data_IF_844831186240
#
_entry.id   IF_844831186240
#
_cell.length_a   1.000
_cell.length_b   1.000
_cell.length_c   1.000
_cell.angle_alpha   90.00
_cell.angle_beta   90.00
_cell.angle_gamma   90.00
#
_symmetry.space_group_name_H-M   'P 1'
#
loop_
_entity.id
_entity.type
_entity.pdbx_description
1 polymer ?
#
# COMPACT_ATOMS: atom_id res chain seq x y z
N UNK A 1 -20.10 0.66 -19.68
CA UNK A 1 -18.23 0.44 -18.79
C UNK A 1 -18.31 -0.37 -17.39
N UNK A 2 -19.09 -0.38 -16.62
CA UNK A 2 -18.95 -1.58 -15.75
C UNK A 2 -19.11 -3.03 -15.97
N UNK A 3 -20.01 -3.01 -17.03
CA UNK A 3 -20.47 -4.66 -17.38
C UNK A 3 -18.66 -5.04 -18.04
N UNK A 4 -17.92 -4.12 -18.41
CA UNK A 4 -16.65 -4.96 -18.80
C UNK A 4 -15.85 -5.64 -17.84
N UNK A 5 -15.80 -4.62 -16.64
CA UNK A 5 -14.87 -5.62 -15.46
C UNK A 5 -15.44 -6.63 -14.30
N UNK A 6 -17.14 -6.62 -15.15
CA UNK A 6 -17.73 -7.98 -14.32
C UNK A 6 -17.04 -9.27 -15.05
N UNK A 7 -16.28 -8.43 -16.58
CA UNK A 7 -15.31 -9.98 -17.13
C UNK A 7 -14.32 -10.20 -16.67
N UNK A 8 -14.35 -11.74 -16.45
CA UNK A 8 -13.10 -12.41 -16.43
C UNK A 8 -12.05 -12.30 -17.44
N UNK A 9 -12.29 -11.67 -18.20
CA UNK A 9 -10.97 -11.71 -19.53
C UNK A 9 -9.66 -11.51 -19.28
N UNK A 10 -8.69 -11.24 -19.86
CA UNK A 10 -7.40 -10.72 -19.76
C UNK A 10 -7.79 -9.50 -19.98
N UNK A 11 -8.26 -8.96 -21.31
CA UNK A 11 -8.67 -8.26 -22.26
C UNK A 11 -9.59 -6.57 -21.06
N UNK A 12 -9.74 -7.15 -20.01
CA UNK A 12 -10.34 -6.30 -18.53
C UNK A 12 -8.88 -5.51 -18.03
N UNK A 13 -7.75 -6.15 -18.36
CA UNK A 13 -6.62 -5.43 -17.77
C UNK A 13 -5.99 -4.04 -18.84
N UNK A 14 -6.43 -4.64 -20.14
CA UNK A 14 -5.58 -3.57 -20.84
C UNK A 14 -6.85 -2.50 -20.55
N UNK A 15 -8.22 -2.26 -20.39
CA UNK A 15 -8.77 -1.56 -19.67
C UNK A 15 -8.59 -1.11 -18.67
N UNK A 16 -8.23 -1.57 -17.81
CA UNK A 16 -7.75 -0.81 -15.82
C UNK A 16 -6.46 -0.37 -16.40
N UNK A 17 -5.95 -0.65 -17.35
CA UNK A 17 -4.43 0.17 -17.73
C UNK A 17 -4.26 1.65 -18.37
N UNK A 18 -5.66 1.13 -19.21
CA UNK A 18 -6.18 2.73 -19.59
C UNK A 18 -7.16 3.57 -18.44
N UNK A 19 -7.55 2.96 -17.32
CA UNK A 19 -8.23 3.56 -16.57
C UNK A 19 -7.42 3.99 -15.51
N UNK A 20 -6.36 3.37 -15.29
CA UNK A 20 -4.98 4.09 -14.39
C UNK A 20 -4.45 5.10 -15.44
N UNK A 21 -4.16 5.02 -16.32
CA UNK A 21 -3.59 6.32 -17.42
C UNK A 21 -4.34 7.75 -17.43
N UNK A 22 -5.46 7.04 -17.35
CA UNK A 22 -6.68 8.61 -17.22
C UNK A 22 -6.77 9.14 -16.54
N UNK A 23 -6.48 8.61 -15.32
CA UNK A 23 -6.73 9.23 -13.56
C UNK A 23 -5.24 9.88 -13.37
N UNK A 24 -4.37 9.27 -13.87
CA UNK A 24 -2.90 9.68 -13.55
C UNK A 24 -2.44 10.91 -14.65
N UNK A 25 -3.07 10.74 -15.98
CA UNK A 25 -2.53 12.18 -16.59
C UNK A 25 -2.82 13.63 -16.17
N UNK A 26 -4.14 14.08 -15.11
CA UNK A 26 -3.70 15.13 -14.32
C UNK A 26 -2.92 15.65 -14.24
N UNK A 27 -2.08 14.70 -12.92
CA UNK A 27 -0.86 15.08 -12.03
C UNK A 27 0.24 14.99 -13.02
N UNK A 28 0.51 13.87 -14.31
CA UNK A 28 1.65 14.16 -15.18
C UNK A 28 1.41 15.40 -15.95
N UNK A 29 0.70 16.22 -16.20
CA UNK A 29 0.31 17.51 -16.85
C UNK A 29 0.84 18.74 -15.92
N UNK A 30 1.14 18.17 -14.52
CA UNK A 30 1.16 19.46 -13.72
C UNK A 30 -0.19 20.35 -13.55
N UNK A 31 -1.38 19.89 -13.48
CA UNK A 31 -2.30 20.44 -13.49
C UNK A 31 -2.71 20.24 -11.70
N UNK A 32 -2.34 19.46 -11.06
CA UNK A 32 -1.98 19.12 -9.56
C UNK A 32 -0.76 19.52 -9.30
N UNK A 33 -1.02 20.67 -8.25
CA UNK A 33 0.12 21.05 -7.28
C UNK A 33 0.97 19.39 -6.71
N UNK A 34 2.14 19.26 -6.90
CA UNK A 34 2.95 18.79 -6.13
C UNK A 34 2.83 18.64 -4.70
N UNK A 35 2.38 17.90 -3.99
CA UNK A 35 2.43 18.28 -2.49
C UNK A 35 3.97 19.08 -1.86
N UNK A 36 3.71 19.94 -1.51
CA UNK A 36 4.32 20.75 -1.10
C UNK A 36 5.55 20.47 -0.05
N UNK A 37 5.33 18.96 0.48
CA UNK A 37 6.34 18.31 1.13
C UNK A 37 6.63 16.88 0.88
N UNK A 38 7.38 16.79 0.64
CA UNK A 38 8.17 15.19 0.82
C UNK A 38 6.81 14.80 2.48
N UNK A 39 5.98 13.79 2.42
CA UNK A 39 5.22 13.27 3.52
C UNK A 39 6.67 12.87 4.72
N UNK A 40 6.29 13.99 5.74
CA UNK A 40 7.40 13.87 6.64
C UNK A 40 7.88 13.04 7.47
N UNK A 41 7.63 11.46 7.16
CA UNK A 41 8.02 10.03 7.47
C UNK A 41 8.08 9.79 6.47
N UNK A 42 9.50 10.06 5.82
CA UNK A 42 9.98 8.60 4.35
C UNK A 42 10.99 8.17 5.51
N UNK A 43 10.88 6.45 5.19
CA UNK A 43 11.57 5.55 5.95
C UNK A 43 12.86 5.36 5.07
N UNK A 44 14.49 4.88 5.80
CA UNK A 44 15.63 4.56 5.45
C UNK A 44 15.45 4.18 3.92
N UNK A 45 14.98 2.80 3.79
CA UNK A 45 14.84 2.57 2.29
C UNK A 45 13.78 2.81 1.23
N UNK A 46 13.05 3.86 1.27
CA UNK A 46 12.81 5.15 0.75
C UNK A 46 13.53 5.88 0.17
N UNK A 47 13.98 6.53 1.29
CA UNK A 47 14.96 7.89 0.85
C UNK A 47 16.45 7.11 0.05
N UNK A 48 17.00 5.84 0.22
CA UNK A 48 17.74 5.41 -0.20
C UNK A 48 17.56 4.82 -1.50
N UNK A 49 16.48 4.22 -1.86
CA UNK A 49 16.38 4.09 -3.57
C UNK A 49 15.12 4.52 -4.47
N UNK A 50 14.40 5.19 -3.98
CA UNK A 50 13.35 5.77 -4.42
C UNK A 50 13.20 7.76 -4.74
N UNK A 51 14.41 8.10 -3.66
CA UNK A 51 14.59 9.35 -3.17
C UNK A 51 15.04 10.17 -4.63
N UNK A 52 15.65 9.20 -5.37
CA UNK A 52 16.02 10.28 -6.41
C UNK A 52 15.09 9.93 -7.57
N UNK A 53 14.07 8.92 -7.75
CA UNK A 53 13.19 8.82 -8.63
C UNK A 53 11.90 9.86 -8.10
N UNK A 54 11.81 9.60 -6.73
CA UNK A 54 10.42 10.82 -6.43
C UNK A 54 10.72 12.37 -6.70
N UNK A 55 12.18 12.82 -6.64
CA UNK A 55 12.65 14.10 -7.18
C UNK A 55 12.66 14.21 -8.55
N UNK A 56 11.99 13.75 -9.61
CA UNK A 56 12.13 13.85 -10.70
C UNK A 56 10.43 14.11 -11.44
N UNK A 57 10.25 15.47 -11.55
CA UNK A 57 8.85 15.52 -12.29
C UNK A 57 7.77 14.66 -12.77
N UNK A 58 8.68 14.36 -14.11
CA UNK A 58 8.49 13.53 -14.94
C UNK A 58 8.17 12.21 -14.43
N UNK A 59 9.22 11.56 -13.92
CA UNK A 59 9.46 10.18 -13.43
C UNK A 59 8.48 9.49 -12.16
N UNK A 60 8.48 10.81 -10.88
CA UNK A 60 7.89 10.30 -10.05
C UNK A 60 5.78 10.10 -10.57
N UNK A 61 5.12 10.81 -11.27
CA UNK A 61 3.74 10.13 -11.43
C UNK A 61 3.46 9.27 -12.25
N UNK A 62 4.45 9.16 -13.26
CA UNK A 62 4.68 7.74 -14.00
C UNK A 62 4.76 6.54 -13.20
N UNK A 63 5.63 6.58 -12.14
CA UNK A 63 5.95 5.44 -11.36
C UNK A 63 5.46 5.44 -10.32
N UNK A 64 4.22 5.78 -10.16
CA UNK A 64 3.05 6.22 -9.12
C UNK A 64 1.98 5.52 -10.07
N UNK A 65 1.71 5.88 -10.98
CA UNK A 65 1.00 4.88 -11.69
C UNK A 65 0.80 3.53 -12.12
N UNK A 66 2.54 2.93 -12.61
CA UNK A 66 2.84 2.11 -12.69
C UNK A 66 2.61 0.78 -11.16
N UNK A 67 2.73 1.55 -10.44
CA UNK A 67 2.80 1.28 -8.93
C UNK A 67 0.91 0.72 -8.95
N UNK A 68 0.32 1.73 -8.57
CA UNK A 68 -0.84 1.81 -8.54
C UNK A 68 -1.60 0.95 -9.29
N UNK A 69 -0.97 0.71 -10.84
CA UNK A 69 -1.68 -0.52 -11.95
C UNK A 69 -0.99 -2.02 -11.24
N UNK A 70 -0.07 -2.43 -10.93
CA UNK A 70 0.56 -2.93 -10.09
C UNK A 70 0.19 -3.53 -9.00
N UNK A 71 -0.49 -2.64 -7.91
CA UNK A 71 -1.25 -3.41 -6.53
C UNK A 71 -2.71 -3.59 -6.82
N UNK A 72 -3.47 -2.72 -8.27
CA UNK A 72 -4.38 -3.27 -8.44
C UNK A 72 -4.82 -4.56 -8.95
N UNK A 73 -4.06 -5.22 -9.64
CA UNK A 73 -3.69 -6.60 -9.85
C UNK A 73 -3.18 -7.63 -8.87
N UNK A 74 -2.60 -7.55 -7.70
CA UNK A 74 -2.18 -7.86 -6.63
C UNK A 74 -3.11 -7.77 -6.09
N UNK A 75 -4.18 -7.06 -5.66
CA UNK A 75 -5.68 -6.64 -4.69
C UNK A 75 -6.70 -7.65 -5.34
N UNK A 76 -6.81 -8.01 -6.83
CA UNK A 76 -7.51 -8.70 -7.88
C UNK A 76 -7.53 -9.97 -7.32
N UNK A 77 -6.22 -10.27 -7.75
CA UNK A 77 -5.89 -11.56 -7.92
C UNK A 77 -5.63 -12.17 -5.74
N UNK A 78 -5.90 -11.24 -4.67
CA UNK A 78 -6.20 -11.34 -3.40
C UNK A 78 -7.24 -12.16 -3.65
N UNK A 79 -8.20 -10.93 -4.07
CA UNK A 79 -9.40 -11.57 -3.68
C UNK A 79 -10.19 -13.20 -4.41
N UNK A 80 -9.68 -13.02 -5.68
CA UNK A 80 -10.14 -14.42 -6.17
C UNK A 80 -9.45 -15.40 -5.65
N UNK A 81 -7.73 -15.56 -5.11
CA UNK A 81 -7.50 -16.18 -4.85
C UNK A 81 -8.73 -17.36 -3.38
N UNK A 82 -8.78 -15.98 -2.79
CA UNK A 82 -9.42 -16.84 -1.48
C UNK A 82 -11.39 -16.37 -1.70
N UNK A 83 -11.64 -16.79 -3.06
CA UNK A 83 -13.10 -16.26 -3.13
C UNK A 83 -13.62 -15.44 -2.21
N UNK A 84 -13.63 -14.32 -2.20
CA UNK A 84 -14.26 -12.83 -0.90
C UNK A 84 -15.29 -12.36 -1.96
N UNK A 85 -15.47 -12.91 -3.36
CA UNK A 85 -16.51 -12.16 -3.94
C UNK A 85 -17.08 -14.01 -4.66
N UNK A 86 -18.78 -13.75 -4.69
CA UNK A 86 -19.30 -15.08 -5.20
C UNK A 86 -18.77 -14.89 -6.58
N UNK A 87 -18.69 -14.28 -7.45
CA UNK A 87 -18.16 -13.99 -9.15
C UNK A 87 -17.25 -13.69 -9.28
N UNK A 88 -15.74 -14.48 -10.06
CA UNK A 88 -14.87 -13.59 -10.58
C UNK A 88 -14.53 -12.85 -11.04
N UNK A 89 -14.07 -11.59 -11.04
CA UNK A 89 -14.49 -10.26 -11.25
C UNK A 89 -13.18 -9.08 -11.64
N UNK A 90 -13.01 -8.13 -12.57
CA UNK A 90 -11.60 -7.11 -11.96
C UNK A 90 -12.44 -5.94 -11.21
N UNK A 91 -13.81 -6.02 -10.42
CA UNK A 91 -13.83 -5.10 -9.58
C UNK A 91 -13.24 -4.33 -8.64
N UNK A 92 -12.72 -5.22 -7.46
CA UNK A 92 -11.67 -5.02 -6.79
C UNK A 92 -10.40 -4.00 -7.27
N UNK A 93 -9.89 -4.79 -8.34
CA UNK A 93 -8.94 -4.29 -9.08
C UNK A 93 -9.53 -2.83 -9.52
N UNK A 94 -10.70 -2.70 -9.87
CA UNK A 94 -11.13 -1.26 -10.57
C UNK A 94 -11.11 -0.24 -9.18
N UNK A 95 -11.77 -0.91 -7.92
CA UNK A 95 -12.20 0.13 -7.40
C UNK A 95 -10.65 0.38 -6.25
N UNK A 96 -9.87 -0.14 -6.33
CA UNK A 96 -8.81 -0.25 -5.85
C UNK A 96 -7.72 0.91 -6.58
N UNK A 97 -8.27 0.97 -7.69
CA UNK A 97 -7.59 2.52 -8.78
C UNK A 97 -8.45 3.72 -8.45
N UNK A 98 -9.81 3.58 -8.23
CA UNK A 98 -10.75 4.52 -7.78
C UNK A 98 -10.22 5.30 -6.63
N UNK A 99 -10.21 4.45 -5.65
CA UNK A 99 -9.45 4.80 -4.20
C UNK A 99 -8.63 5.56 -4.14
N UNK A 100 -7.44 4.99 -5.13
CA UNK A 100 -5.86 5.38 -4.81
C UNK A 100 -5.66 6.69 -5.59
N UNK A 101 -6.40 6.84 -6.81
CA UNK A 101 -6.93 8.18 -7.55
C UNK A 101 -7.68 9.13 -5.92
N UNK A 102 -8.53 8.91 -5.42
CA UNK A 102 -8.72 9.36 -4.44
C UNK A 102 -7.99 10.29 -3.56
N UNK A 103 -6.64 9.88 -3.47
CA UNK A 103 -5.51 10.50 -2.21
C UNK A 103 -4.52 10.99 -2.94
N UNK A 104 -4.48 12.34 -2.76
CA UNK A 104 -3.63 13.04 -3.69
C UNK A 104 -2.07 12.58 -2.89
N UNK A 105 -1.78 11.94 -2.14
CA UNK A 105 -0.50 11.52 -1.62
C UNK A 105 -0.07 10.05 -3.06
N UNK A 106 -1.27 9.78 -3.42
CA UNK A 106 -1.13 8.36 -3.69
C UNK A 106 -0.70 8.45 -5.63
N UNK A 107 -1.15 9.81 -6.00
CA UNK A 107 -1.06 10.19 -7.32
C UNK A 107 0.56 10.69 -7.83
N UNK A 108 1.31 10.95 -6.70
CA UNK A 108 3.13 10.50 -6.36
C UNK A 108 3.52 9.36 -6.06
N UNK A 109 5.31 9.01 -6.53
CA UNK A 109 5.43 8.21 -5.96
C UNK A 109 6.07 8.74 -4.67
N UNK A 110 5.35 8.63 -3.74
CA UNK A 110 5.31 8.77 -2.14
C UNK A 110 5.47 7.64 -1.21
N UNK A 111 6.66 7.66 0.00
CA UNK A 111 6.70 6.40 0.87
C UNK A 111 4.73 6.00 1.14
N UNK A 112 4.21 6.13 1.50
CA UNK A 112 3.09 5.48 1.81
C UNK A 112 2.18 4.86 0.46
N UNK A 113 2.52 5.24 -0.68
CA UNK A 113 2.23 4.43 -1.66
C UNK A 113 2.97 2.79 -1.94
N UNK A 114 4.26 2.97 -1.91
CA UNK A 114 5.09 1.93 -1.88
C UNK A 114 4.96 0.63 -0.85
N UNK A 115 4.77 1.75 0.57
CA UNK A 115 4.89 0.51 1.45
C UNK A 115 3.44 -0.18 1.27
N UNK A 116 1.81 0.36 0.63
CA UNK A 116 0.56 0.10 0.56
C UNK A 116 1.16 -1.24 -0.12
N UNK A 117 1.98 -1.43 -1.36
CA UNK A 117 2.46 -2.31 -2.19
C UNK A 117 2.44 -3.84 -1.17
N UNK A 118 3.03 -3.71 -0.31
CA UNK A 118 3.46 -5.22 0.69
C UNK A 118 2.41 -5.31 1.45
N UNK A 119 1.74 -4.26 1.61
CA UNK A 119 0.35 -4.74 2.83
C UNK A 119 -0.73 -6.20 2.08
N UNK A 120 -1.04 -6.08 0.88
CA UNK A 120 -1.72 -7.16 0.22
C UNK A 120 -0.65 -8.11 0.45
N UNK A 121 0.49 -8.04 0.10
CA UNK A 121 1.45 -9.48 -0.29
C UNK A 121 1.40 -10.03 1.48
N UNK A 122 1.16 -9.43 2.50
CA UNK A 122 1.47 -9.65 3.90
C UNK A 122 -0.19 -10.23 4.17
N UNK A 123 -1.05 -9.62 3.44
CA UNK A 123 -2.20 -10.62 3.67
C UNK A 123 -2.42 -11.66 3.27
N UNK A 124 -2.48 -11.91 2.27
CA UNK A 124 -2.14 -12.87 1.32
C UNK A 124 -1.64 -14.32 2.13
N UNK A 125 -0.64 -13.95 3.07
CA UNK A 125 0.10 -15.13 3.75
C UNK A 125 -0.65 -15.17 5.04
N UNK A 126 -0.97 -14.32 5.62
CA UNK A 126 -2.31 -14.11 6.85
C UNK A 126 -3.02 -15.36 6.77
N UNK A 127 -3.96 -15.11 5.03
CA UNK A 127 -5.19 -15.96 4.90
C UNK A 127 -4.52 -17.40 4.19
N UNK A 128 -3.46 -17.69 3.57
CA UNK A 128 -2.95 -19.08 3.36
C UNK A 128 -2.80 -19.39 5.55
N UNK A 129 -2.90 -18.93 5.89
CA UNK A 129 -2.41 -19.46 6.75
C UNK A 129 -3.62 -20.39 7.70
N UNK A 130 -4.76 -20.30 7.32
CA UNK A 130 -5.82 -20.75 7.96
C UNK A 130 -6.05 -22.25 7.00
N UNK A 131 -5.99 -23.48 7.74
CA UNK A 131 -6.40 -24.92 7.82
C UNK A 131 -4.58 -25.34 7.28
N UNK A 132 -3.55 -24.71 7.54
CA UNK A 132 -2.19 -25.23 7.09
C UNK A 132 -1.88 -26.29 8.22
N UNK A 133 -1.21 -27.17 8.20
CA UNK A 133 -0.55 -28.10 9.23
C UNK A 133 0.64 -27.33 9.47
N UNK A 134 1.53 -26.48 8.02
CA UNK A 134 2.71 -25.87 8.30
C UNK A 134 2.72 -24.37 7.75
N UNK A 135 2.45 -23.26 8.66
CA UNK A 135 2.30 -22.16 8.51
C UNK A 135 3.26 -21.08 8.99
N UNK A 136 4.06 -21.71 9.48
CA UNK A 136 5.81 -20.88 10.00
C UNK A 136 5.97 -20.47 9.10
N UNK A 137 6.57 -20.60 8.13
CA UNK A 137 6.88 -19.89 7.44
C UNK A 137 5.98 -18.49 6.45
N UNK A 138 4.62 -19.00 6.50
CA UNK A 138 3.48 -17.61 6.25
C UNK A 138 3.49 -16.63 7.15
N UNK A 139 3.97 -17.14 8.60
CA UNK A 139 3.60 -16.50 9.87
C UNK A 139 4.98 -15.47 9.86
N UNK A 140 5.65 -15.90 9.23
CA UNK A 140 7.59 -15.08 9.31
C UNK A 140 7.26 -14.46 7.82
N UNK A 141 6.83 -14.65 6.68
CA UNK A 141 6.43 -14.05 5.71
C UNK A 141 5.77 -12.52 6.24
N UNK A 142 4.74 -12.88 6.59
CA UNK A 142 3.84 -12.32 6.78
C UNK A 142 4.37 -11.00 7.85
N UNK A 143 4.77 -10.92 8.36
CA UNK A 143 5.33 -10.28 9.59
C UNK A 143 6.87 -9.64 8.86
N UNK A 144 7.56 -10.53 7.77
CA UNK A 144 8.52 -9.69 7.31
C UNK A 144 8.10 -8.51 6.21
N UNK A 145 7.25 -8.83 5.34
CA UNK A 145 6.44 -8.22 4.59
C UNK A 145 5.83 -7.26 5.63
N UNK A 146 5.28 -6.71 6.59
CA UNK A 146 5.25 -5.88 7.15
C UNK A 146 5.86 -4.71 7.40
N UNK A 147 7.34 -5.29 8.23
CA UNK A 147 8.22 -5.19 8.67
C UNK A 147 8.61 -4.12 7.47
N UNK A 148 8.77 -4.95 6.04
CA UNK A 148 9.50 -4.00 4.59
C UNK A 148 8.73 -2.66 4.21
N UNK A 149 7.28 -2.91 4.60
CA UNK A 149 6.52 -1.84 4.41
C UNK A 149 6.57 -0.48 5.35
N UNK A 150 7.15 -1.20 6.68
CA UNK A 150 7.41 -0.20 7.79
C UNK A 150 8.80 0.57 7.01
N UNK A 151 9.98 0.07 6.70
CA UNK A 151 11.17 0.28 6.22
C UNK A 151 10.86 1.31 5.11
N UNK A 152 10.06 1.68 4.27
CA UNK A 152 9.68 2.93 3.06
C UNK A 152 9.02 3.30 3.94
N UNK A 153 7.86 3.21 4.54
CA UNK A 153 6.98 4.36 5.52
C UNK A 153 6.86 3.93 6.98
N UNK A 154 7.36 3.89 8.04
CA UNK A 154 7.62 4.05 9.05
C UNK A 154 6.14 4.09 9.92
N UNK A 155 5.34 4.85 9.75
CA UNK A 155 3.60 4.95 10.51
C UNK A 155 3.31 3.21 10.13
N UNK A 156 3.80 2.77 9.02
CA UNK A 156 3.33 1.24 8.55
C UNK A 156 3.70 0.21 9.83
N UNK A 157 4.18 0.19 10.46
CA UNK A 157 4.92 -0.32 11.54
C UNK A 157 3.13 -0.68 12.04
N UNK A 158 2.19 0.35 12.66
CA UNK A 158 1.41 -0.21 13.13
C UNK A 158 0.37 -1.10 12.59
N UNK A 159 0.44 -1.28 11.66
CA UNK A 159 -0.41 -2.91 10.65
C UNK A 159 -0.11 -4.15 11.12
N UNK A 160 1.26 -4.19 11.87
CA UNK A 160 1.63 -5.28 12.91
C UNK A 160 0.84 -5.35 13.62
N UNK A 161 0.20 -4.68 14.58
CA UNK A 161 -1.43 -4.94 14.99
C UNK A 161 -2.22 -5.42 14.15
N UNK A 162 -2.54 -5.18 12.95
CA UNK A 162 -3.80 -5.72 12.28
C UNK A 162 -3.15 -7.22 11.60
N UNK A 163 -1.71 -7.81 11.47
CA UNK A 163 -0.91 -9.18 10.70
C UNK A 163 -1.11 -9.70 12.22
N UNK A 164 -1.07 -9.35 13.51
CA UNK A 164 -1.18 -9.93 14.44
C UNK A 164 -3.17 -10.80 15.03
N UNK A 165 -3.82 -9.57 14.53
CA UNK A 165 -4.99 -9.62 15.05
C UNK A 165 -5.37 -10.59 13.98
N UNK A 166 -5.30 -10.89 12.38
CA UNK A 166 -5.06 -11.68 11.71
C UNK A 166 -5.24 -13.16 11.45
N UNK A 167 -3.33 -13.18 12.47
CA UNK A 167 -3.24 -14.47 12.43
C UNK A 167 -3.95 -15.56 13.80
N UNK A 168 -4.37 -14.97 14.48
CA UNK A 168 -5.27 -14.77 15.61
C UNK A 168 -6.56 -15.36 15.27
N UNK A 169 -7.28 -14.50 14.15
CA UNK A 169 -8.68 -14.62 13.57
C UNK A 169 -7.97 -16.15 12.58
N UNK A 170 -7.60 -16.29 12.17
CA UNK A 170 -7.16 -17.82 11.14
C UNK A 170 -6.34 -18.51 12.31
N UNK A 171 -6.03 -18.66 13.08
CA UNK A 171 -5.35 -19.30 13.61
C UNK A 171 -5.67 -19.30 15.46
N UNK A 172 -5.58 -20.66 16.54
CA UNK A 172 -5.19 -20.17 17.86
C UNK A 172 -3.85 -20.25 18.12
N UNK A 173 -3.59 -19.28 18.97
CA UNK A 173 -2.75 -18.68 19.49
C UNK A 173 -1.77 -20.07 20.35
N UNK A 174 -0.43 -19.76 19.43
CA UNK A 174 0.87 -21.00 19.90
C UNK A 174 2.06 -19.65 19.85
N UNK A 175 2.58 -19.98 21.21
CA UNK A 175 4.02 -19.06 21.23
C UNK A 175 4.60 -19.46 20.52
N UNK A 176 4.99 -20.68 19.49
CA UNK A 176 6.39 -20.78 18.48
C UNK A 176 5.90 -19.79 17.67
N UNK A 177 4.37 -19.92 16.99
CA UNK A 177 4.10 -19.29 16.03
C UNK A 177 4.35 -17.45 16.69
N UNK A 178 4.16 -17.10 17.60
CA UNK A 178 4.91 -15.84 17.76
C UNK A 178 6.13 -15.05 17.76
N UNK A 179 6.78 -16.04 18.28
CA UNK A 179 8.50 -16.24 18.17
C UNK A 179 8.73 -15.76 16.74
N UNK A 180 8.12 -16.98 15.61
CA UNK A 180 8.11 -17.01 14.19
C UNK A 180 7.50 -15.18 13.66
N UNK A 181 6.26 -15.22 13.95
CA UNK A 181 6.10 -13.48 13.47
C UNK A 181 7.25 -12.78 14.12
N UNK A 182 7.72 -12.78 15.28
CA UNK A 182 8.73 -11.61 15.88
C UNK A 182 10.36 -11.37 14.94
N UNK A 183 10.51 -12.76 14.62
CA UNK A 183 11.87 -13.34 14.16
C UNK A 183 11.79 -12.14 12.68
N UNK A 184 10.16 -12.90 12.11
CA UNK A 184 9.91 -12.16 10.68
C UNK A 184 9.99 -10.28 10.32
N UNK A 185 9.43 -10.17 11.64
CA UNK A 185 9.48 -8.63 11.66
C UNK A 185 11.11 -8.22 11.90
N UNK A 186 12.07 -8.93 12.53
CA UNK A 186 13.24 -8.33 13.23
C UNK A 186 14.33 -8.57 12.07
N UNK A 187 14.11 -9.21 10.99
CA UNK A 187 14.79 -9.88 10.29
C UNK A 187 14.67 -8.19 9.06
N UNK A 188 14.15 -7.92 8.70
CA UNK A 188 14.50 -6.85 7.57
C UNK A 188 14.58 -5.51 8.73
N UNK A 189 14.66 -5.40 9.91
CA UNK A 189 14.83 -3.89 10.72
C UNK A 189 16.48 -4.10 11.11
N UNK A 190 17.21 -5.76 11.20
CA UNK A 190 18.15 -5.87 11.59
C UNK A 190 19.06 -5.90 10.09
N UNK A 191 18.34 -6.31 8.95
CA UNK A 191 18.87 -5.93 7.82
C UNK A 191 19.49 -4.60 7.65
N UNK A 192 18.62 -3.53 7.50
CA UNK A 192 18.68 -2.24 6.89
C UNK A 192 19.38 -1.66 8.56
N UNK A 193 19.73 -1.96 9.61
CA UNK A 193 20.37 -1.16 10.38
C UNK A 193 21.75 -1.84 10.31
N UNK A 194 21.83 -3.06 9.76
CA UNK A 194 23.59 -3.68 9.89
C UNK A 194 24.41 -2.94 8.32
N UNK A 195 23.34 -2.59 7.38
CA UNK A 195 23.57 -1.94 6.49
C UNK A 195 24.35 -0.29 6.49
N UNK A 196 23.28 0.27 7.63
CA UNK A 196 24.01 1.55 8.01
C UNK A 196 24.61 1.57 9.12
N UNK A 197 24.88 0.60 9.76
CA UNK A 197 26.39 0.03 10.68
C UNK A 197 27.57 0.42 9.69
N UNK A 198 27.67 -0.44 8.68
CA UNK A 198 28.31 -0.64 7.62
C UNK A 198 28.68 0.54 7.18
N UNK A 199 28.16 1.44 6.68
CA UNK A 199 28.47 2.50 6.23
C UNK A 199 28.69 3.93 7.30
N UNK A 200 29.36 3.77 8.50
CA UNK A 200 29.40 4.51 9.56
C UNK A 200 28.14 5.36 10.02
N UNK A 201 27.20 4.86 9.69
CA UNK A 201 25.59 5.96 9.72
C UNK A 201 24.55 4.84 10.58
N UNK A 202 25.19 4.02 11.38
CA UNK A 202 23.95 3.26 12.47
C UNK A 202 23.38 4.25 13.42
N UNK A 203 24.32 5.14 14.02
CA UNK A 203 23.13 5.99 15.06
C UNK A 203 21.90 6.91 13.97
N UNK A 204 22.36 7.17 13.01
CA UNK A 204 21.23 7.85 11.82
C UNK A 204 20.14 7.10 11.57
N UNK A 205 20.20 5.60 11.97
CA UNK A 205 18.92 4.55 11.23
C UNK A 205 17.70 4.89 12.39
N UNK A 206 18.04 5.05 13.85
CA UNK A 206 17.34 5.47 14.31
C UNK A 206 16.46 6.84 14.68
N UNK A 207 17.40 7.44 14.31
CA UNK A 207 16.15 8.86 13.84
C UNK A 207 15.69 8.96 12.72
N UNK A 208 16.19 8.42 11.77
CA UNK A 208 15.37 8.32 10.39
C UNK A 208 14.27 7.37 10.42
N UNK A 209 14.48 6.48 11.05
CA UNK A 209 13.03 5.31 11.00
C UNK A 209 12.22 5.71 12.50
N UNK A 210 12.15 5.96 13.54
CA UNK A 210 11.88 6.25 14.53
C UNK A 210 11.22 7.39 15.07
N UNK A 211 12.58 8.60 14.84
CA UNK A 211 12.29 9.55 15.32
C UNK A 211 10.80 10.28 14.87
N UNK A 212 10.18 10.08 13.78
CA UNK A 212 9.33 10.75 13.10
C UNK A 212 7.64 9.72 13.43
N UNK A 213 7.53 8.72 13.96
CA UNK A 213 6.68 8.12 14.16
C UNK A 213 5.64 8.29 15.50
N UNK A 214 6.01 9.42 16.27
CA UNK A 214 4.69 9.60 17.09
C UNK A 214 4.84 11.28 16.88
N UNK A 215 5.13 11.98 16.16
CA UNK A 215 4.73 13.27 15.82
C UNK A 215 3.46 13.60 15.62
N UNK A 216 2.36 13.57 15.74
CA UNK A 216 1.45 13.79 15.68
C UNK A 216 0.56 14.20 14.68
N UNK A 217 0.36 13.54 13.71
CA UNK A 217 -0.01 14.26 11.94
C UNK A 217 -0.87 15.32 12.88
N UNK A 218 -0.78 16.49 12.70
CA UNK A 218 -2.04 17.53 12.50
C UNK A 218 -2.54 17.47 11.13
N UNK A 219 -3.73 16.77 11.62
CA UNK A 219 -4.47 16.21 10.44
C UNK A 219 -5.12 18.09 10.23
N UNK A 220 -4.01 18.60 8.95
CA UNK A 220 -4.39 20.03 8.57
C UNK A 220 -5.59 19.65 7.53
N UNK A 221 -6.17 19.64 8.31
CA UNK A 221 -8.04 20.01 7.18
C UNK A 221 -7.72 21.31 6.77
N UNK A 222 -6.93 21.85 6.04
CA UNK A 222 -6.80 22.99 4.99
C UNK A 222 -8.09 22.67 4.23
N UNK A 223 -9.41 23.27 4.76
CA UNK A 223 -10.59 23.43 4.18
C UNK A 223 -10.20 23.86 2.69
N UNK A 224 -9.69 23.87 2.23
CA UNK A 224 -9.61 24.35 0.66
C UNK A 224 -10.68 24.17 -0.11
N UNK A 225 -11.59 24.52 -0.89
CA UNK A 225 -12.21 24.36 -1.66
C UNK A 225 -12.40 23.22 -2.32
N UNK A 226 -11.08 23.32 -3.39
CA UNK A 226 -10.36 22.32 -4.13
C UNK A 226 -10.81 21.10 -3.93
N UNK A 227 -10.32 20.59 -2.36
CA UNK A 227 -10.13 19.26 -1.54
C UNK A 227 -11.69 18.99 -1.34
N UNK A 228 -12.49 19.89 -1.26
CA UNK A 228 -13.77 19.31 -1.05
C UNK A 228 -14.76 19.63 -2.15
N UNK A 229 -14.31 20.11 -2.94
CA UNK A 229 -14.81 19.48 -4.55
C UNK A 229 -14.46 17.71 -5.04
N UNK A 230 -13.27 17.68 -4.40
CA UNK A 230 -12.38 16.81 -4.96
C UNK A 230 -13.50 15.13 -4.18
N UNK A 231 -13.51 15.59 -2.90
CA UNK A 231 -13.82 14.65 -2.23
C UNK A 231 -15.74 14.40 -2.26
N UNK A 232 -16.13 15.90 -2.52
CA UNK A 232 -17.66 15.59 -2.87
C UNK A 232 -17.79 14.97 -4.48
N UNK A 233 -17.06 14.95 -5.32
CA UNK A 233 -17.19 14.59 -6.48
C UNK A 233 -16.88 12.86 -6.17
N UNK A 234 -15.90 12.28 -5.46
CA UNK A 234 -15.48 11.26 -5.50
C UNK A 234 -16.36 10.58 -4.31
N UNK A 235 -17.06 11.04 -3.65
CA UNK A 235 -18.43 10.50 -2.62
C UNK A 235 -19.70 10.32 -3.70
N UNK A 236 -20.01 11.16 -4.75
CA UNK A 236 -20.78 10.92 -5.58
C UNK A 236 -20.77 10.14 -6.75
N UNK A 237 -19.15 9.52 -7.22
CA UNK A 237 -19.09 8.61 -7.72
C UNK A 237 -18.54 7.10 -6.73
N UNK A 238 -18.25 7.21 -5.54
CA UNK A 238 -18.92 6.22 -4.79
C UNK A 238 -20.37 5.46 -4.99
N UNK A 239 -21.01 6.71 -4.40
CA UNK A 239 -22.35 6.45 -4.32
C UNK A 239 -23.40 6.43 -5.59
N UNK A 240 -22.85 6.46 -6.88
CA UNK A 240 -23.50 6.03 -8.09
C UNK A 240 -23.08 4.68 -8.30
N UNK A 241 -21.47 4.10 -7.35
CA UNK A 241 -21.78 2.57 -7.74
C UNK A 241 -22.22 1.88 -6.92
N UNK A 242 -22.55 2.45 -5.71
CA UNK A 242 -23.16 1.68 -4.96
C UNK A 242 -24.34 1.51 -5.01
N UNK A 243 -25.42 2.35 -5.65
CA UNK A 243 -26.41 2.30 -6.19
C UNK A 243 -26.44 1.73 -7.73
N UNK A 244 -25.63 1.38 -8.38
CA UNK A 244 -25.73 0.68 -9.38
C UNK A 244 -25.48 -0.74 -9.36
N UNK A 245 -25.14 -1.14 -7.84
CA UNK A 245 -24.59 -2.77 -7.33
C UNK A 245 -26.09 -3.12 -6.46
N UNK A 246 -27.27 -2.87 -6.22
CA UNK A 246 -28.75 -2.87 -5.83
C UNK A 246 -29.69 -3.25 -6.69
#
# INVERSE_FOLDING_TARGET
MLSLFRNNQFTTVFFLALYVGLLHTAPALGLTPEPSSLPVSSGVLFEAWLGRIAANPLFNPLAAAVLVFIQAIVVNALVDEFRMLGERNWLPGMFYVLVSACLPDFLFLTPPLVAATFLPVAMRRIFKTYKQPAATTLIFDAGFWTMVAALFYPPAIFMLLAVYAGIHVMRAFKLKEQIVMLSGVITPIFLAWLWYFWTDRGGAFWGVQFGDLFHWHHFDLSIDLRTVLESIVIGLLFLIILLSYG
#
